data_IF_923832111714
#
_entry.id   IF_923832111714
#
_cell.length_a   1.000
_cell.length_b   1.000
_cell.length_c   1.000
_cell.angle_alpha   90.00
_cell.angle_beta   90.00
_cell.angle_gamma   90.00
#
_symmetry.space_group_name_H-M   'P 1'
#
loop_
_entity.id
_entity.type
_entity.pdbx_description
1 polymer ?
#
# COMPACT_ATOMS: atom_id res chain seq x y z
N UNK A 1 -41.02 -23.18 -25.94
CA UNK A 1 -39.96 -23.68 -26.63
C UNK A 1 -39.62 -22.75 -27.56
N UNK A 2 -38.98 -21.89 -27.95
CA UNK A 2 -37.86 -22.36 -27.34
C UNK A 2 -36.66 -20.59 -26.61
N UNK A 3 -36.44 -20.54 -26.06
CA UNK A 3 -35.80 -20.91 -24.62
C UNK A 3 -34.71 -19.99 -23.80
N UNK A 4 -34.18 -20.47 -22.59
CA UNK A 4 -33.54 -19.24 -21.96
C UNK A 4 -31.42 -18.92 -22.71
N UNK A 5 -31.46 -17.62 -22.69
CA UNK A 5 -30.05 -17.73 -22.66
C UNK A 5 -29.67 -16.54 -21.71
N UNK A 6 -29.02 -16.68 -20.81
CA UNK A 6 -28.07 -15.82 -19.53
C UNK A 6 -26.58 -16.03 -19.53
N UNK A 7 -25.69 -15.11 -19.83
CA UNK A 7 -24.79 -14.54 -20.22
C UNK A 7 -24.33 -13.39 -19.25
N UNK A 8 -24.09 -13.49 -17.73
CA UNK A 8 -22.73 -13.75 -17.30
C UNK A 8 -22.54 -11.86 -17.36
N UNK A 9 -22.15 -12.20 -15.33
CA UNK A 9 -21.50 -10.89 -15.51
C UNK A 9 -20.57 -10.16 -15.86
N UNK A 10 -19.84 -9.06 -16.00
CA UNK A 10 -18.85 -8.55 -16.22
C UNK A 10 -18.65 -7.59 -15.01
N UNK A 11 -18.55 -7.32 -13.60
CA UNK A 11 -18.26 -7.00 -12.41
C UNK A 11 -17.62 -5.41 -12.65
N UNK A 12 -17.91 -4.20 -13.62
CA UNK A 12 -17.03 -3.32 -13.75
C UNK A 12 -17.63 -2.40 -12.77
N UNK A 13 -16.42 -2.37 -11.56
CA UNK A 13 -16.49 -1.32 -10.85
C UNK A 13 -16.78 0.09 -10.93
N UNK A 14 -17.48 0.66 -10.65
CA UNK A 14 -18.10 1.80 -10.87
C UNK A 14 -17.40 3.11 -11.37
N UNK A 15 -16.42 3.86 -12.37
CA UNK A 15 -15.69 4.15 -12.88
C UNK A 15 -14.92 5.91 -11.74
N UNK A 16 -16.05 5.54 -10.45
CA UNK A 16 -15.91 6.76 -9.74
C UNK A 16 -15.07 6.38 -8.37
N UNK A 17 -14.80 5.27 -8.16
CA UNK A 17 -14.67 4.21 -7.26
C UNK A 17 -12.81 4.38 -6.79
N UNK A 18 -12.17 4.53 -8.03
CA UNK A 18 -10.53 4.08 -7.63
C UNK A 18 -10.07 5.94 -7.30
N UNK A 19 -10.63 6.29 -7.80
CA UNK A 19 -10.42 8.07 -7.54
C UNK A 19 -10.51 8.32 -5.76
N UNK A 20 -12.07 7.90 -5.41
CA UNK A 20 -12.29 8.34 -4.18
C UNK A 20 -10.98 7.59 -3.03
N UNK A 21 -11.03 6.04 -3.59
CA UNK A 21 -10.02 5.56 -2.62
C UNK A 21 -8.60 6.08 -2.70
N UNK A 22 -8.07 6.52 -3.85
CA UNK A 22 -6.66 7.48 -3.88
C UNK A 22 -6.32 7.95 -3.18
N UNK A 23 -7.73 9.14 -3.08
CA UNK A 23 -7.90 10.79 -2.44
C UNK A 23 -7.90 9.96 -0.73
N UNK A 24 -8.37 8.74 -0.15
CA UNK A 24 -8.29 8.23 0.80
C UNK A 24 -7.16 7.39 1.42
N UNK A 25 -6.13 7.01 0.39
CA UNK A 25 -4.96 6.50 0.46
C UNK A 25 -3.73 7.72 0.89
N UNK A 26 -3.70 8.67 -0.15
CA UNK A 26 -2.71 9.93 -0.01
C UNK A 26 -3.64 11.21 0.74
N UNK A 27 -4.85 10.59 1.66
CA UNK A 27 -5.26 11.49 2.98
C UNK A 27 -5.35 12.83 2.60
N UNK A 28 -5.39 12.64 0.85
CA UNK A 28 -5.92 14.19 0.23
C UNK A 28 -5.14 15.04 0.03
N UNK A 29 -3.43 15.20 0.35
CA UNK A 29 -2.62 15.59 -0.46
C UNK A 29 -2.13 15.80 -1.46
N UNK A 30 -2.93 15.51 -2.08
CA UNK A 30 -3.02 15.88 -3.71
C UNK A 30 -4.01 16.63 -3.98
N UNK A 31 -4.85 16.63 -3.08
CA UNK A 31 -5.69 17.89 -3.60
C UNK A 31 -5.24 19.49 -3.77
N UNK A 32 -5.28 20.51 -4.08
CA UNK A 32 -4.74 21.66 -4.53
C UNK A 32 -4.62 22.24 -3.50
N UNK A 33 -5.43 22.55 -2.14
CA UNK A 33 -5.34 23.21 -1.27
C UNK A 33 -4.22 22.79 -0.33
N UNK A 34 -4.14 21.51 -0.51
CA UNK A 34 -2.96 20.85 0.64
C UNK A 34 -1.55 20.79 -0.03
N UNK A 35 -1.31 21.37 -1.20
CA UNK A 35 -0.07 21.21 -2.11
C UNK A 35 0.95 22.82 -0.88
N UNK A 36 1.50 21.95 -0.13
CA UNK A 36 2.56 22.99 0.48
C UNK A 36 3.23 24.04 -0.70
N UNK A 37 3.06 25.36 -0.84
CA UNK A 37 3.45 26.21 -1.36
C UNK A 37 5.41 25.84 -2.69
N UNK A 38 5.81 25.25 -1.82
CA UNK A 38 7.34 24.74 -2.57
C UNK A 38 7.00 23.39 -3.35
N UNK A 39 5.61 22.51 -3.25
CA UNK A 39 5.62 21.28 -3.71
C UNK A 39 4.49 21.95 -5.12
N UNK A 40 4.66 20.96 -6.50
CA UNK A 40 3.52 22.08 -7.04
C UNK A 40 2.75 21.11 -8.17
N UNK A 41 3.48 20.09 -8.22
CA UNK A 41 2.47 18.81 -9.12
C UNK A 41 2.81 17.55 -8.10
N UNK A 42 1.82 16.81 -7.64
CA UNK A 42 1.71 15.47 -7.20
C UNK A 42 0.93 14.29 -7.89
N UNK A 43 1.84 13.93 -8.91
CA UNK A 43 1.21 12.64 -9.64
C UNK A 43 0.96 11.30 -9.13
N UNK A 44 -0.18 11.17 -9.11
CA UNK A 44 -0.26 9.68 -8.57
C UNK A 44 -0.41 8.59 -10.04
N UNK A 45 -0.21 7.17 -10.19
CA UNK A 45 -0.45 6.43 -11.30
C UNK A 45 -1.18 5.39 -10.41
N UNK A 46 -2.66 5.54 -10.70
CA UNK A 46 -3.46 4.38 -10.32
C UNK A 46 -3.11 3.51 -11.33
N UNK A 47 -3.22 2.15 -10.81
CA UNK A 47 -3.05 0.92 -11.11
C UNK A 47 -4.22 0.12 -11.16
N UNK A 48 -4.76 -0.97 -11.87
CA UNK A 48 -5.43 -1.58 -11.64
C UNK A 48 -6.11 -2.34 -10.31
N UNK A 49 -6.95 -3.41 -10.06
CA UNK A 49 -7.21 -3.85 -8.89
C UNK A 49 -6.13 -5.26 -9.43
N UNK A 50 -5.98 -5.99 -8.21
CA UNK A 50 -4.98 -7.56 -8.41
C UNK A 50 -6.22 -8.50 -8.34
N UNK A 51 -6.18 -9.56 -9.24
CA UNK A 51 -7.29 -10.65 -9.52
C UNK A 51 -7.05 -11.32 -7.93
N UNK A 52 -7.84 -11.96 -7.68
CA UNK A 52 -7.87 -12.98 -6.69
C UNK A 52 -6.96 -13.96 -6.87
N UNK A 53 -7.04 -14.76 -7.66
CA UNK A 53 -5.94 -15.68 -8.43
C UNK A 53 -4.37 -15.21 -8.27
N UNK A 54 -4.16 -13.86 -8.71
CA UNK A 54 -2.71 -13.58 -8.62
C UNK A 54 -2.42 -13.80 -6.94
N UNK A 55 -2.90 -13.31 -6.30
CA UNK A 55 -2.68 -13.25 -5.06
C UNK A 55 -2.45 -14.68 -4.62
N UNK A 56 -3.20 -15.39 -4.57
CA UNK A 56 -3.06 -17.01 -3.95
C UNK A 56 -2.18 -17.72 -4.81
N UNK A 57 -1.90 -17.48 -6.22
CA UNK A 57 -0.96 -18.04 -6.69
C UNK A 57 0.72 -17.42 -6.18
N UNK A 58 0.52 -16.30 -5.86
CA UNK A 58 1.61 -15.60 -4.77
C UNK A 58 1.90 -16.68 -3.56
N UNK A 59 0.46 -16.62 -3.01
CA UNK A 59 0.87 -17.07 -1.45
C UNK A 59 1.25 -18.65 -1.64
N UNK A 60 0.67 -19.48 -2.45
CA UNK A 60 1.34 -20.97 -3.17
C UNK A 60 2.50 -20.71 -3.62
N UNK A 61 2.98 -19.25 -3.94
CA UNK A 61 4.65 -19.93 -4.55
C UNK A 61 5.59 -19.40 -3.34
N UNK A 62 4.91 -18.76 -2.50
CA UNK A 62 6.00 -18.24 -0.74
C UNK A 62 5.60 -19.16 0.16
N UNK A 63 5.00 -20.01 0.09
CA UNK A 63 4.23 -20.97 1.21
C UNK A 63 3.53 -19.99 2.18
N UNK A 64 3.21 -19.03 2.18
CA UNK A 64 2.74 -18.17 2.65
C UNK A 64 1.82 -17.42 2.56
N UNK A 65 0.74 -17.08 4.05
CA UNK A 65 -0.59 -16.44 3.72
C UNK A 65 0.19 -15.06 3.70
N UNK A 66 -0.92 -13.84 3.33
CA UNK A 66 -1.04 -12.48 3.55
C UNK A 66 -1.84 -12.05 4.40
N UNK A 67 -1.23 -10.76 4.89
CA UNK A 67 -1.99 -10.12 5.52
C UNK A 67 -3.31 -10.00 5.36
N UNK A 68 -4.42 -9.24 5.75
CA UNK A 68 -6.04 -9.22 5.37
C UNK A 68 -5.79 -7.75 4.85
N UNK A 69 -5.20 -7.24 5.50
CA UNK A 69 -5.44 -5.58 5.04
C UNK A 69 -3.93 -5.29 3.44
N UNK A 70 -3.19 -6.54 3.30
CA UNK A 70 -2.23 -6.36 2.26
C UNK A 70 -2.45 -6.74 1.12
N UNK A 71 -3.83 -8.34 1.24
CA UNK A 71 -4.49 -8.77 0.40
C UNK A 71 -5.80 -8.04 -0.07
N UNK A 72 -6.64 -6.91 0.57
CA UNK A 72 -7.20 -5.65 0.61
C UNK A 72 -6.85 -5.04 -0.41
N UNK A 73 -5.85 -4.31 -0.16
CA UNK A 73 -4.81 -2.87 -0.93
C UNK A 73 -4.53 -3.90 -1.77
N UNK A 74 -4.13 -4.83 -2.68
CA UNK A 74 -4.05 -5.76 -4.39
C UNK A 74 -5.23 -5.84 -4.46
N UNK A 75 -6.27 -6.26 -3.82
CA UNK A 75 -7.58 -6.24 -4.12
C UNK A 75 -8.24 -4.74 -4.95
N UNK A 76 -7.42 -4.10 -4.05
CA UNK A 76 -8.20 -2.34 -4.28
C UNK A 76 -7.45 -1.66 -5.28
N UNK A 77 -6.31 -1.80 -5.53
CA UNK A 77 -5.22 -1.53 -6.14
C UNK A 77 -3.80 -1.99 -6.49
N UNK A 78 -3.37 -2.72 -7.42
CA UNK A 78 -2.09 -3.64 -7.69
C UNK A 78 -0.95 -2.83 -7.60
N UNK A 79 -0.20 -2.42 -6.30
CA UNK A 79 0.68 -1.85 -6.01
C UNK A 79 0.20 -0.13 -6.33
N UNK A 80 0.68 0.93 -5.99
CA UNK A 80 0.77 1.95 -5.99
C UNK A 80 2.16 3.33 -6.18
N UNK A 81 2.20 3.68 -6.72
CA UNK A 81 3.12 4.55 -7.41
C UNK A 81 2.94 6.45 -6.87
N UNK A 82 3.01 7.23 -6.16
CA UNK A 82 2.82 8.95 -6.61
C UNK A 82 4.43 9.65 -6.21
N UNK A 83 4.54 10.63 -7.19
CA UNK A 83 5.59 11.24 -7.40
C UNK A 83 5.37 12.79 -6.80
N UNK A 84 6.28 13.42 -6.27
CA UNK A 84 5.98 14.93 -6.01
C UNK A 84 7.01 15.65 -6.06
N UNK A 85 6.78 16.77 -7.25
CA UNK A 85 7.83 18.04 -8.03
C UNK A 85 7.60 19.32 -7.19
N UNK A 86 8.75 19.68 -7.27
CA UNK A 86 8.67 21.32 -7.25
C UNK A 86 9.18 21.98 -8.47
N UNK A 87 8.38 23.04 -8.56
CA UNK A 87 8.39 24.17 -9.88
C UNK A 87 9.37 25.20 -9.20
N UNK A 88 10.46 25.20 -9.47
CA UNK A 88 11.17 26.76 -9.45
C UNK A 88 11.67 27.47 -10.80
N UNK A 89 11.48 28.64 -11.17
CA UNK A 89 11.22 29.32 -12.37
C UNK A 89 10.55 28.35 -13.35
N UNK A 90 11.17 28.39 -14.42
CA UNK A 90 10.62 27.67 -15.82
C UNK A 90 11.21 25.40 -15.15
N UNK A 91 11.79 25.42 -14.26
CA UNK A 91 11.90 24.10 -14.31
C UNK A 91 11.06 23.49 -13.26
N UNK A 92 10.46 21.95 -13.50
CA UNK A 92 9.78 21.06 -12.68
C UNK A 92 11.23 20.23 -12.14
N UNK A 93 11.26 20.05 -11.07
CA UNK A 93 12.24 19.52 -10.22
C UNK A 93 11.65 18.32 -9.23
N UNK A 94 12.00 16.92 -9.94
CA UNK A 94 11.53 15.90 -8.57
C UNK A 94 12.03 16.05 -7.64
N UNK A 95 11.27 15.89 -6.69
CA UNK A 95 11.39 16.12 -5.12
C UNK A 95 11.46 14.41 -4.61
N UNK A 96 10.64 13.45 -4.57
CA UNK A 96 10.93 12.77 -4.26
C UNK A 96 9.52 11.41 -5.03
N UNK A 97 9.38 10.54 -4.46
CA UNK A 97 8.32 9.18 -5.02
C UNK A 97 8.56 8.23 -3.79
N UNK A 98 7.10 8.01 -3.44
CA UNK A 98 6.90 6.62 -2.94
C UNK A 98 6.35 5.86 -3.94
N UNK A 99 6.62 4.04 -3.15
CA UNK A 99 6.14 2.93 -4.18
C UNK A 99 5.34 1.79 -3.14
N UNK A 100 4.64 1.64 -3.37
CA UNK A 100 3.63 0.50 -2.70
C UNK A 100 4.37 -1.13 -4.17
N UNK A 101 4.89 -1.78 -3.64
CA UNK A 101 5.16 -2.82 -5.13
C UNK A 101 3.48 -3.40 -5.47
N UNK A 102 3.53 -3.93 -6.65
CA UNK A 102 2.66 -4.84 -7.32
C UNK A 102 2.32 -6.57 -6.37
N UNK A 103 1.61 -7.46 -6.49
CA UNK A 103 1.31 -8.46 -6.03
C UNK A 103 3.01 -9.54 -6.58
N UNK A 104 2.75 -9.69 -7.89
CA UNK A 104 3.61 -9.89 -8.42
C UNK A 104 5.24 -9.11 -8.53
N UNK A 105 5.72 -8.57 -7.81
CA UNK A 105 7.28 -7.41 -7.10
C UNK A 105 6.83 -8.20 -5.85
N UNK A 106 6.02 -8.68 -5.21
CA UNK A 106 6.58 -8.80 -3.89
C UNK A 106 7.47 -9.64 -3.31
N UNK A 107 8.40 -10.01 -2.24
CA UNK A 107 9.60 -10.85 -2.36
C UNK A 107 9.46 -11.49 -0.55
N UNK A 108 9.94 -12.50 -0.06
CA UNK A 108 9.37 -13.13 1.07
C UNK A 108 10.89 -12.16 1.76
N UNK A 109 10.44 -12.00 2.88
CA UNK A 109 11.74 -11.29 3.50
C UNK A 109 13.00 -12.13 4.19
N UNK A 110 12.52 -13.00 4.73
CA UNK A 110 13.02 -14.40 5.32
C UNK A 110 13.69 -15.31 4.48
N UNK A 111 13.83 -15.12 3.40
CA UNK A 111 14.19 -15.98 1.86
C UNK A 111 15.30 -15.34 1.85
N UNK A 112 15.63 -13.72 1.29
CA UNK A 112 16.66 -13.16 1.04
C UNK A 112 17.90 -13.01 1.44
N UNK A 113 18.95 -13.86 1.10
CA UNK A 113 20.46 -13.86 1.98
C UNK A 113 21.05 -12.65 2.08
N UNK A 114 20.28 -11.51 2.09
CA UNK A 114 20.66 -10.45 2.13
C UNK A 114 20.75 -10.09 4.19
N UNK A 115 19.32 -10.80 5.05
CA UNK A 115 19.17 -10.61 6.13
C UNK A 115 19.99 -11.69 6.87
N UNK A 116 20.49 -13.04 6.09
CA UNK A 116 20.75 -13.90 6.59
C UNK A 116 22.57 -13.95 7.06
N UNK A 117 22.98 -12.62 7.09
CA UNK A 117 23.97 -12.00 7.56
C UNK A 117 24.52 -11.62 8.70
N UNK A 118 25.79 -12.25 9.71
CA UNK A 118 25.59 -12.21 11.23
C UNK A 118 25.51 -10.64 12.02
N UNK A 119 25.43 -10.06 10.91
CA UNK A 119 25.46 -8.30 11.08
C UNK A 119 24.47 -7.72 10.29
N UNK A 120 23.59 -8.08 10.18
CA UNK A 120 22.38 -8.02 8.69
C UNK A 120 21.21 -7.19 9.84
N UNK A 121 20.80 -5.94 9.72
CA UNK A 121 19.18 -5.46 10.22
C UNK A 121 18.36 -6.99 9.77
N UNK A 122 17.93 -7.07 10.95
CA UNK A 122 16.84 -8.08 11.23
C UNK A 122 15.57 -7.18 11.36
N UNK A 123 13.97 -8.47 11.29
CA UNK A 123 13.04 -7.73 11.88
C UNK A 123 13.19 -7.41 13.33
N UNK A 124 13.80 -7.79 14.10
CA UNK A 124 14.23 -7.49 15.30
C UNK A 124 14.49 -6.41 15.84
N UNK A 125 15.02 -5.27 14.73
CA UNK A 125 16.00 -4.46 14.79
C UNK A 125 14.63 -3.12 14.75
N UNK A 126 13.76 -3.65 13.98
CA UNK A 126 11.93 -2.62 13.69
C UNK A 126 11.12 -2.77 15.22
N UNK A 127 11.27 -4.17 16.02
CA UNK A 127 10.90 -4.07 16.95
C UNK A 127 10.54 -2.37 18.18
N UNK A 128 9.79 -1.86 18.32
CA UNK A 128 9.78 -0.71 19.33
C UNK A 128 9.10 -0.81 20.41
N UNK A 129 9.61 -1.15 21.34
CA UNK A 129 9.02 -1.43 22.56
C UNK A 129 7.74 -0.70 23.73
N UNK A 130 6.70 -0.39 22.56
CA UNK A 130 6.58 0.61 22.52
C UNK A 130 4.48 0.23 23.43
N UNK A 131 4.55 -0.79 23.86
CA UNK A 131 3.25 -1.70 24.17
C UNK A 131 3.32 -2.05 25.94
N UNK A 132 3.77 -1.75 26.64
CA UNK A 132 4.59 -1.91 28.06
C UNK A 132 4.39 -1.13 29.09
N UNK A 133 4.02 -0.09 28.71
CA UNK A 133 4.17 0.83 29.85
C UNK A 133 3.21 1.73 30.08
N UNK A 134 2.00 2.03 29.80
CA UNK A 134 1.15 2.66 30.39
C UNK A 134 -0.36 1.99 31.57
N UNK A 135 0.04 0.64 31.73
CA UNK A 135 -0.90 -0.08 32.82
C UNK A 135 -0.29 0.04 34.17
N UNK A 136 1.51 0.28 34.01
CA UNK A 136 1.64 0.07 35.73
C UNK A 136 1.75 1.36 36.44
N UNK A 137 1.49 2.33 36.00
CA UNK A 137 1.87 3.81 35.84
C UNK A 137 0.06 4.17 37.07
N UNK A 138 -0.95 3.07 37.19
CA UNK A 138 -1.83 3.22 37.68
C UNK A 138 -1.60 2.60 39.34
N UNK A 139 -1.21 2.12 39.13
CA UNK A 139 -0.83 1.37 40.43
C UNK A 139 -0.56 1.74 41.99
N UNK A 140 0.32 2.76 41.91
CA UNK A 140 1.28 2.90 42.81
C UNK A 140 0.86 4.08 44.11
N UNK A 141 -0.75 4.22 44.13
CA UNK A 141 -0.79 5.62 44.95
C UNK A 141 -2.28 5.38 45.87
N UNK A 142 -2.47 4.65 46.57
CA UNK A 142 -3.10 3.84 48.11
C UNK A 142 -1.71 3.40 48.84
N UNK A 143 -1.30 3.71 50.35
CA UNK A 143 -2.13 4.01 51.21
C UNK A 143 -3.03 5.59 51.29
#
# INVERSE_FOLDING_TARGET
RAERAASHGGDTAPPGCSKLHLEKLTLGITTSSNISPGVTEATIIEKPPAERHMISSWEQKNNCILPEDVKNFNLMTNGFHMTWSVKLDEHTIPLGSMAINSISKLTQLNQSSMYSLPNAPTLADLEDDTLENVDNLMHHNVP
#
